data_IF_150433034005
#
_entry.id   IF_150433034005
#
_cell.length_a   1.000
_cell.length_b   1.000
_cell.length_c   1.000
_cell.angle_alpha   90.00
_cell.angle_beta   90.00
_cell.angle_gamma   90.00
#
_symmetry.space_group_name_H-M   'P 1'
#
loop_
_entity.id
_entity.type
_entity.pdbx_description
1 polymer ?
#
# COMPACT_ATOMS: atom_id res chain seq x y z
N UNK A 1 -10.13 13.29 -30.66
CA UNK A 1 -11.49 13.61 -29.89
C UNK A 1 -12.38 12.85 -28.63
N UNK A 2 -13.11 11.71 -28.98
CA UNK A 2 -13.62 11.06 -27.87
C UNK A 2 -12.55 10.33 -27.01
N UNK A 3 -11.69 9.73 -27.15
CA UNK A 3 -10.38 9.28 -26.07
C UNK A 3 -10.26 10.26 -25.30
N UNK A 4 -9.23 11.13 -25.83
CA UNK A 4 -8.68 12.31 -24.89
C UNK A 4 -9.40 13.16 -23.95
N UNK A 5 -11.05 13.41 -24.70
CA UNK A 5 -11.84 13.91 -23.65
C UNK A 5 -12.28 12.88 -22.36
N UNK A 6 -12.29 11.57 -22.39
CA UNK A 6 -12.27 10.82 -21.53
C UNK A 6 -11.39 10.52 -20.92
N UNK A 7 -10.22 10.25 -20.87
CA UNK A 7 -8.76 10.46 -20.04
C UNK A 7 -9.36 11.52 -19.22
N UNK A 8 -9.39 12.34 -19.44
CA UNK A 8 -9.30 13.85 -18.85
C UNK A 8 -10.40 13.88 -17.68
N UNK A 9 -11.86 13.74 -18.28
CA UNK A 9 -12.60 13.08 -17.16
C UNK A 9 -12.44 12.29 -16.42
N UNK A 10 -11.87 11.00 -16.86
CA UNK A 10 -11.58 10.28 -15.39
C UNK A 10 -10.10 10.56 -14.65
N UNK A 11 -9.43 11.27 -15.12
CA UNK A 11 -8.52 11.82 -14.11
C UNK A 11 -8.46 12.79 -13.19
N UNK A 12 -9.97 13.62 -13.78
CA UNK A 12 -10.50 14.86 -12.97
C UNK A 12 -11.42 14.38 -11.95
N UNK A 13 -12.37 13.30 -12.18
CA UNK A 13 -12.71 12.16 -11.09
C UNK A 13 -12.34 11.65 -10.08
N UNK A 14 -11.04 11.31 -10.36
CA UNK A 14 -10.54 10.09 -10.16
C UNK A 14 -9.46 11.18 -8.85
N UNK A 15 -8.94 12.41 -8.76
CA UNK A 15 -7.77 13.33 -8.31
C UNK A 15 -8.92 14.48 -7.42
N UNK A 16 -10.03 14.51 -7.53
CA UNK A 16 -10.33 16.07 -6.40
C UNK A 16 -9.86 17.01 -6.99
N UNK A 17 -9.32 17.43 -8.15
CA UNK A 17 -8.64 18.53 -8.57
C UNK A 17 -9.79 19.66 -9.03
N UNK A 18 -9.62 21.07 -8.51
CA UNK A 18 -10.44 22.03 -9.12
C UNK A 18 -10.10 22.56 -10.58
N UNK A 19 -11.08 22.40 -11.19
CA UNK A 19 -11.05 22.43 -12.58
C UNK A 19 -10.87 24.16 -13.12
N UNK A 20 -11.08 24.85 -12.41
CA UNK A 20 -10.66 26.20 -12.60
C UNK A 20 -9.06 26.69 -12.10
N UNK A 21 -8.40 25.35 -12.01
CA UNK A 21 -6.91 25.27 -12.18
C UNK A 21 -6.00 24.43 -12.85
N UNK A 22 -6.88 23.70 -13.45
CA UNK A 22 -6.45 22.82 -14.47
C UNK A 22 -6.64 23.66 -15.82
N UNK A 23 -5.53 24.08 -16.74
CA UNK A 23 -5.72 24.65 -17.81
C UNK A 23 -5.08 23.45 -18.64
N UNK A 24 -5.94 22.36 -19.02
CA UNK A 24 -4.95 21.13 -19.58
C UNK A 24 -5.10 21.43 -21.77
N UNK A 25 -5.10 22.66 -21.45
CA UNK A 25 -5.15 22.95 -23.32
C UNK A 25 -4.13 24.07 -22.90
N UNK A 26 -2.97 23.86 -23.05
CA UNK A 26 -1.95 25.50 -23.42
C UNK A 26 -2.81 26.41 -24.41
N UNK A 27 -2.25 27.10 -24.58
CA UNK A 27 -2.74 28.87 -24.66
C UNK A 27 -3.09 28.13 -26.31
N UNK A 28 -2.44 27.53 -27.01
CA UNK A 28 -2.42 27.20 -28.41
C UNK A 28 -3.34 25.84 -29.14
N UNK A 29 -3.73 24.85 -28.25
CA UNK A 29 -4.60 23.97 -28.47
C UNK A 29 -3.38 23.05 -29.00
N UNK A 30 -2.18 22.39 -28.56
CA UNK A 30 -1.48 21.79 -28.84
C UNK A 30 -1.49 20.45 -28.03
N UNK A 31 -2.26 19.37 -28.79
CA UNK A 31 -2.14 17.92 -28.05
C UNK A 31 -1.12 17.60 -27.35
N UNK A 32 -0.11 17.54 -27.84
CA UNK A 32 1.48 16.76 -27.78
C UNK A 32 1.47 17.62 -26.32
N UNK A 33 2.25 18.50 -26.44
CA UNK A 33 2.71 19.55 -25.68
C UNK A 33 1.43 19.50 -24.34
N UNK A 34 -0.01 19.88 -24.42
CA UNK A 34 -1.21 19.60 -23.55
C UNK A 34 -0.33 18.05 -22.63
N UNK A 35 -0.37 16.85 -23.25
CA UNK A 35 -0.02 15.79 -22.88
C UNK A 35 1.55 15.51 -21.97
N UNK A 36 2.40 16.22 -22.70
CA UNK A 36 3.95 16.56 -21.81
C UNK A 36 4.06 17.24 -20.94
N UNK A 37 3.05 18.49 -20.54
CA UNK A 37 2.59 19.27 -19.37
C UNK A 37 1.65 18.58 -18.44
N UNK A 38 0.67 17.33 -18.41
CA UNK A 38 0.14 17.05 -17.96
C UNK A 38 1.24 15.54 -17.26
N UNK A 39 2.02 15.00 -17.74
CA UNK A 39 2.67 14.05 -17.37
C UNK A 39 3.75 14.66 -16.75
N UNK A 40 4.46 16.07 -17.09
CA UNK A 40 5.36 16.79 -16.17
C UNK A 40 4.30 16.95 -14.59
N UNK A 41 3.34 17.28 -14.87
CA UNK A 41 2.62 17.61 -13.91
C UNK A 41 2.44 16.72 -12.60
N UNK A 42 1.83 15.24 -13.16
CA UNK A 42 1.69 14.35 -12.67
C UNK A 42 3.08 13.78 -12.26
N UNK A 43 4.29 14.26 -12.71
CA UNK A 43 5.52 13.45 -11.63
C UNK A 43 5.56 14.56 -11.31
N UNK A 44 5.28 15.47 -10.56
CA UNK A 44 6.20 15.96 -9.92
C UNK A 44 4.44 16.63 -8.89
N UNK A 45 3.93 16.08 -8.68
CA UNK A 45 3.36 15.29 -7.61
C UNK A 45 3.84 14.93 -6.49
N UNK A 46 3.55 15.45 -5.37
CA UNK A 46 4.27 14.73 -4.01
C UNK A 46 3.48 13.27 -3.79
N UNK A 47 4.36 12.64 -3.34
CA UNK A 47 3.65 11.21 -2.87
C UNK A 47 4.54 10.55 -1.40
N UNK A 48 3.72 9.99 -0.73
CA UNK A 48 3.85 8.74 0.06
C UNK A 48 4.02 7.71 -0.17
N UNK A 49 5.08 6.96 -0.12
CA UNK A 49 4.86 5.08 -0.61
C UNK A 49 5.82 4.31 0.26
N UNK A 50 5.51 3.23 0.79
CA UNK A 50 6.40 2.29 1.26
C UNK A 50 6.89 1.46 0.14
N UNK A 51 8.10 1.02 -0.16
CA UNK A 51 8.57 0.01 -1.13
C UNK A 51 7.97 -1.05 -1.57
N UNK A 52 7.57 -1.48 -0.74
CA UNK A 52 6.52 -2.95 -0.64
C UNK A 52 4.80 -2.71 -0.32
N UNK A 53 4.08 -3.04 -1.42
CA UNK A 53 2.65 -3.09 -0.62
C UNK A 53 2.40 -3.94 -0.09
N UNK A 54 3.22 -4.77 0.85
CA UNK A 54 3.08 -5.74 1.85
C UNK A 54 4.09 -5.49 2.58
N UNK A 55 3.95 -5.10 4.37
CA UNK A 55 5.46 -5.16 5.07
C UNK A 55 4.95 -6.33 5.89
N UNK A 56 6.14 -6.90 6.19
CA UNK A 56 6.19 -8.33 6.79
C UNK A 56 7.19 -8.06 8.03
N UNK A 57 6.47 -7.96 9.23
CA UNK A 57 6.92 -8.32 10.22
C UNK A 57 7.32 -9.64 11.08
N UNK A 58 8.53 -10.14 11.42
CA UNK A 58 8.63 -11.52 12.47
C UNK A 58 8.23 -11.15 13.59
N UNK A 59 7.81 -11.96 14.53
CA UNK A 59 7.81 -12.06 15.93
C UNK A 59 9.10 -12.28 16.88
N UNK A 60 9.30 -11.45 17.24
CA UNK A 60 10.46 -11.23 18.35
C UNK A 60 11.82 -10.69 17.61
N UNK A 61 11.44 -10.43 16.19
CA UNK A 61 12.83 -9.20 15.62
C UNK A 61 11.76 -7.81 15.51
N UNK A 62 13.19 -7.47 15.90
CA UNK A 62 13.29 -5.91 15.50
C UNK A 62 13.43 -5.72 14.15
N UNK A 63 12.31 -4.85 13.66
CA UNK A 63 12.22 -4.66 11.97
C UNK A 63 11.69 -3.34 11.70
N UNK A 64 11.86 -2.34 10.54
CA UNK A 64 11.40 -1.41 10.61
C UNK A 64 11.30 -0.93 9.25
N UNK A 65 10.41 -0.31 8.52
CA UNK A 65 10.19 0.61 7.12
C UNK A 65 9.91 1.52 7.69
N UNK A 66 10.62 2.44 6.15
CA UNK A 66 11.18 3.90 5.84
C UNK A 66 9.85 4.39 4.78
N UNK A 67 9.03 5.26 4.92
CA UNK A 67 8.40 5.94 3.97
C UNK A 67 9.72 6.40 2.78
N UNK A 68 9.08 6.22 1.37
CA UNK A 68 9.59 7.12 0.29
C UNK A 68 8.74 8.25 0.05
N UNK A 69 9.23 9.33 0.56
CA UNK A 69 8.69 10.46 -0.59
C UNK A 69 9.21 11.17 -1.44
N UNK A 70 8.30 11.39 -2.51
CA UNK A 70 9.17 12.43 -3.34
C UNK A 70 8.45 13.61 -3.76
N UNK A 71 8.88 14.20 -4.06
CA UNK A 71 8.38 15.66 -4.36
C UNK A 71 7.69 16.17 -3.32
N UNK A 72 7.79 15.83 -1.49
CA UNK A 72 7.25 16.13 -0.77
C UNK A 72 8.16 16.56 0.47
N UNK A 73 7.78 17.49 1.46
CA UNK A 73 8.28 17.63 2.58
C UNK A 73 7.03 17.07 3.53
N UNK A 74 7.41 16.43 4.49
CA UNK A 74 6.81 16.09 6.02
C UNK A 74 7.12 17.35 7.25
N UNK A 75 7.60 18.38 6.99
CA UNK A 75 7.71 20.00 7.47
C UNK A 75 6.53 20.66 8.09
N UNK A 76 6.09 21.20 9.52
CA UNK A 76 5.34 21.84 9.53
C UNK A 76 3.67 21.03 9.29
N UNK A 77 3.65 19.58 9.43
CA UNK A 77 2.55 18.73 9.46
C UNK A 77 2.96 17.71 10.78
N UNK A 78 1.68 16.59 10.34
CA UNK A 78 1.39 14.96 11.56
C UNK A 78 1.44 14.60 10.45
N UNK A 79 1.79 13.35 10.25
CA UNK A 79 1.73 11.92 9.81
C UNK A 79 0.95 11.14 10.80
N UNK A 80 -0.82 10.24 9.91
CA UNK A 80 -1.32 9.50 10.81
C UNK A 80 -1.71 8.23 10.06
N UNK A 81 -1.38 7.25 10.83
CA UNK A 81 -1.40 6.30 9.89
C UNK A 81 -3.30 5.63 10.21
N UNK A 82 -3.71 4.98 9.70
CA UNK A 82 -5.29 4.41 9.71
C UNK A 82 -5.63 2.91 9.32
N UNK A 83 -5.93 1.65 9.72
CA UNK A 83 -6.43 1.94 11.36
C UNK A 83 -5.09 1.88 12.22
N UNK A 84 -5.66 2.56 13.66
CA UNK A 84 -4.67 2.02 14.54
C UNK A 84 -3.57 1.24 14.49
N UNK A 85 -2.06 1.85 14.80
CA UNK A 85 -1.21 0.61 14.78
C UNK A 85 -1.62 -0.73 16.11
N UNK A 86 -0.93 -1.70 16.26
CA UNK A 86 -1.08 -2.61 17.21
C UNK A 86 0.14 -2.13 18.35
N UNK A 87 -0.19 -2.44 19.37
CA UNK A 87 0.63 -2.22 20.73
C UNK A 87 1.87 -2.60 20.76
N UNK A 88 2.14 -3.74 19.70
CA UNK A 88 3.94 -4.30 19.94
C UNK A 88 4.68 -3.35 18.37
N UNK A 89 3.99 -2.84 17.89
CA UNK A 89 4.85 -1.62 16.78
C UNK A 89 4.20 -0.38 16.93
N UNK A 90 5.46 0.05 16.33
CA UNK A 90 5.34 1.49 16.21
C UNK A 90 4.85 2.76 15.44
N UNK A 91 4.29 4.06 15.00
CA UNK A 91 4.29 4.63 14.06
C UNK A 91 4.94 5.74 14.50
N UNK A 92 5.53 6.25 13.62
CA UNK A 92 6.71 7.50 14.21
C UNK A 92 5.85 8.90 13.55
N UNK A 93 5.16 9.52 13.88
CA UNK A 93 3.89 10.57 13.61
C UNK A 93 4.97 11.78 12.39
N UNK A 94 6.51 11.95 12.78
CA UNK A 94 7.07 12.95 12.29
C UNK A 94 7.87 12.50 11.29
N UNK A 95 8.18 10.92 10.81
CA UNK A 95 8.95 10.67 9.73
C UNK A 95 8.11 9.60 9.18
N UNK A 96 6.70 8.80 9.69
CA UNK A 96 6.13 7.70 9.26
C UNK A 96 7.50 6.63 9.03
N UNK A 97 8.23 6.04 10.11
CA UNK A 97 8.93 4.87 9.87
C UNK A 97 7.95 4.45 10.31
N UNK A 98 7.84 2.95 10.10
CA UNK A 98 6.76 1.96 11.20
C UNK A 98 8.02 0.97 11.42
N UNK A 99 7.97 0.48 12.42
CA UNK A 99 9.06 -0.02 13.30
C UNK A 99 8.11 -0.89 14.56
N UNK A 100 9.34 -1.79 15.04
CA UNK A 100 8.85 -2.83 16.18
C UNK A 100 9.75 -3.48 16.63
N UNK A 101 9.28 -4.32 17.70
CA UNK A 101 9.39 -5.97 17.90
C UNK A 101 8.29 -6.63 18.87
N UNK A 102 7.45 -7.09 17.34
CA UNK A 102 6.30 -7.74 17.91
C UNK A 102 6.17 -8.52 18.56
N UNK A 103 5.25 -8.78 19.27
CA UNK A 103 5.47 -10.08 20.47
C UNK A 103 4.54 -10.64 20.22
N UNK A 104 3.51 -10.46 19.65
CA UNK A 104 1.97 -11.08 18.97
C UNK A 104 2.26 -11.20 17.61
N UNK A 105 1.39 -12.26 16.98
CA UNK A 105 1.31 -12.65 15.29
C UNK A 105 -0.03 -11.17 14.95
N UNK A 106 -0.14 -11.14 13.70
CA UNK A 106 -1.51 -10.28 13.49
C UNK A 106 -1.68 -10.67 12.14
N UNK A 107 -2.89 -11.04 11.99
CA UNK A 107 -3.41 -11.05 10.49
C UNK A 107 -2.93 -9.86 9.39
N UNK A 108 -3.05 -10.03 8.48
CA UNK A 108 -3.39 -9.17 7.42
C UNK A 108 -4.33 -7.93 7.37
N UNK A 109 -3.50 -6.60 7.40
CA UNK A 109 -4.41 -5.83 8.01
C UNK A 109 -4.07 -4.83 6.73
N UNK A 110 -5.03 -3.57 5.90
CA UNK A 110 -4.53 -2.71 4.65
C UNK A 110 -4.28 -1.87 6.08
N UNK A 111 -3.53 -0.79 5.72
CA UNK A 111 -3.28 0.39 6.15
C UNK A 111 -3.09 1.64 5.12
N UNK A 112 -3.38 2.96 5.49
CA UNK A 112 -3.33 4.19 4.65
C UNK A 112 -2.12 5.52 5.53
N UNK A 113 -1.73 5.89 5.19
CA UNK A 113 -0.98 6.93 6.17
C UNK A 113 -1.20 8.31 5.09
N UNK A 114 -1.71 9.26 5.92
CA UNK A 114 -2.09 10.50 5.73
C UNK A 114 -1.05 11.56 6.09
N UNK A 115 -0.52 12.66 5.76
CA UNK A 115 0.13 13.34 6.05
C UNK A 115 -0.91 14.72 5.93
N UNK A 116 -1.04 15.81 6.44
CA UNK A 116 -1.57 17.05 6.33
C UNK A 116 -0.67 18.09 7.42
N UNK A 117 -0.56 19.11 6.27
CA UNK A 117 0.13 20.51 7.05
C UNK A 117 -0.84 21.68 6.36
N UNK A 118 -0.43 22.69 7.05
CA UNK A 118 -1.72 23.84 6.21
C UNK A 118 -1.64 24.36 4.71
N UNK A 119 -0.67 24.07 3.89
CA UNK A 119 -0.74 23.79 2.56
C UNK A 119 -0.84 22.31 1.63
N UNK A 120 -0.46 21.32 2.08
CA UNK A 120 -0.46 20.26 1.46
C UNK A 120 -1.35 19.40 1.89
N UNK A 121 -2.25 17.81 1.45
CA UNK A 121 -2.13 17.17 2.11
C UNK A 121 -1.67 15.75 1.22
N UNK A 122 -1.27 14.94 1.85
CA UNK A 122 -0.69 13.68 0.74
C UNK A 122 -1.07 12.23 1.54
N UNK A 123 -1.82 11.22 0.23
CA UNK A 123 -2.53 10.13 1.18
C UNK A 123 -1.54 9.31 0.62
N UNK A 124 -0.81 7.82 1.06
CA UNK A 124 -0.12 6.87 0.99
C UNK A 124 -1.17 6.04 0.28
N UNK A 125 -0.39 5.17 -1.09
CA UNK A 125 -1.15 4.22 -1.81
C UNK A 125 -1.70 2.77 -0.28
N UNK A 126 -2.54 2.56 -0.51
CA UNK A 126 -3.03 1.33 0.38
C UNK A 126 -1.92 -0.01 0.43
N UNK A 127 -1.47 -0.24 1.74
CA UNK A 127 -0.34 -1.47 1.63
C UNK A 127 -0.98 -2.29 2.82
N UNK A 128 -0.76 -3.45 3.12
CA UNK A 128 -0.79 -4.18 4.34
C UNK A 128 0.44 -4.51 4.98
N UNK A 129 0.21 -4.64 6.55
CA UNK A 129 0.98 -5.00 7.26
C UNK A 129 0.88 -6.57 7.99
N UNK A 130 1.50 -7.40 8.14
CA UNK A 130 1.60 -8.58 8.51
C UNK A 130 2.39 -9.23 9.83
N UNK A 131 2.14 -9.90 10.38
CA UNK A 131 2.83 -9.79 11.55
C UNK A 131 3.04 -11.49 11.68
N UNK A 132 4.04 -12.26 10.92
CA UNK A 132 4.46 -13.80 11.16
C UNK A 132 5.41 -13.89 12.47
N UNK A 133 4.17 -15.21 13.04
CA UNK A 133 5.42 -16.22 13.82
C UNK A 133 6.68 -16.56 13.93
N UNK A 134 6.53 -17.30 12.60
CA UNK A 134 8.12 -17.52 12.10
C UNK A 134 8.23 -16.96 11.02
N UNK A 135 9.75 -17.08 10.78
CA UNK A 135 9.90 -16.19 9.00
C UNK A 135 9.22 -17.52 8.14
N UNK A 136 8.59 -16.55 7.04
CA UNK A 136 7.83 -17.18 6.56
C UNK A 136 6.56 -17.81 6.51
N UNK A 137 6.05 -18.15 7.68
CA UNK A 137 4.93 -19.10 8.08
C UNK A 137 3.71 -18.59 7.53
N UNK A 138 3.47 -16.97 7.18
CA UNK A 138 2.49 -16.59 6.32
C UNK A 138 2.35 -16.68 4.81
N UNK A 139 3.84 -16.87 4.60
CA UNK A 139 3.61 -16.83 3.18
C UNK A 139 2.45 -18.35 2.36
N UNK A 140 2.22 -18.01 1.25
CA UNK A 140 1.21 -19.30 0.36
C UNK A 140 2.54 -20.15 -0.03
N UNK A 141 1.97 -21.61 0.76
CA UNK A 141 2.54 -22.79 0.17
C UNK A 141 1.74 -22.88 -1.31
N UNK A 142 2.93 -23.00 -2.09
CA UNK A 142 2.39 -23.39 -3.81
C UNK A 142 3.16 -24.66 -4.30
N UNK A 143 4.02 -25.29 -3.54
CA UNK A 143 4.56 -26.65 -3.86
C UNK A 143 4.96 -27.74 -2.83
N UNK A 144 3.39 -28.70 -2.78
CA UNK A 144 3.21 -29.93 -1.92
C UNK A 144 1.75 -29.39 -1.42
N UNK A 145 1.41 -30.69 -0.91
CA UNK A 145 -0.08 -30.63 0.13
C UNK A 145 0.68 -30.60 1.62
N UNK A 146 0.02 -29.33 2.16
CA UNK A 146 0.46 -29.09 3.54
C UNK A 146 -0.16 -30.26 4.20
N UNK A 147 0.52 -30.61 5.27
CA UNK A 147 -0.60 -31.83 6.39
C UNK A 147 -1.65 -31.28 6.51
N UNK A 148 -2.90 -32.10 6.01
CA UNK A 148 -4.24 -31.62 5.93
C UNK A 148 -5.28 -30.90 4.86
N UNK A 149 -4.51 -30.62 4.13
CA UNK A 149 -4.67 -30.76 2.31
C UNK A 149 -4.85 -31.67 1.88
N UNK A 150 -5.88 -31.22 0.19
CA UNK A 150 -5.61 -32.58 -0.56
C UNK A 150 -5.62 -32.13 -2.01
N UNK A 151 -5.58 -32.94 -3.15
CA UNK A 151 -5.51 -32.90 -4.55
C UNK A 151 -6.02 -31.43 -4.73
N UNK A 152 -7.34 -31.75 -4.45
CA UNK A 152 -8.13 -30.39 -5.04
C UNK A 152 -8.05 -28.99 -4.50
N UNK A 153 -7.08 -28.92 -3.02
CA UNK A 153 -7.45 -27.92 -2.42
C UNK A 153 -5.90 -27.72 -1.78
N UNK A 154 -5.07 -27.70 -3.01
CA UNK A 154 -3.00 -28.09 -2.34
C UNK A 154 -2.34 -26.69 -1.73
N UNK A 155 -3.16 -25.73 -1.83
CA UNK A 155 -2.63 -24.20 -1.41
C UNK A 155 -2.75 -23.83 -0.02
N UNK A 156 -2.16 -23.25 1.05
CA UNK A 156 -2.60 -23.19 2.64
C UNK A 156 -1.27 -22.38 3.36
N UNK A 157 -1.63 -21.39 4.11
CA UNK A 157 -0.83 -20.28 4.93
C UNK A 157 1.13 -21.52 4.71
N UNK A 158 2.16 -21.30 4.73
CA UNK A 158 3.58 -22.27 4.87
C UNK A 158 3.58 -22.56 6.57
N UNK A 159 2.68 -22.03 7.87
CA UNK A 159 2.68 -22.69 8.86
C UNK A 159 0.85 -22.31 9.31
N UNK A 160 0.15 -23.78 9.66
CA UNK A 160 -1.08 -24.05 9.87
C UNK A 160 -1.36 -23.51 11.42
N UNK A 161 -0.95 -22.44 12.00
CA UNK A 161 -0.82 -22.39 13.68
C UNK A 161 -2.34 -21.94 14.16
N UNK A 162 -3.62 -21.63 13.23
CA UNK A 162 -4.53 -22.00 13.33
C UNK A 162 -5.62 -21.74 12.35
N UNK A 163 -6.71 -22.70 11.95
CA UNK A 163 -6.65 -24.20 11.38
C UNK A 163 -6.10 -23.96 10.05
N UNK A 164 -5.73 -25.23 9.34
CA UNK A 164 -5.12 -25.05 7.98
C UNK A 164 -6.44 -25.02 6.76
N UNK A 165 -6.73 -23.59 6.49
CA UNK A 165 -7.54 -23.60 5.34
C UNK A 165 -6.83 -24.11 3.94
N UNK A 166 -7.37 -24.25 3.25
CA UNK A 166 -7.14 -25.52 2.24
C UNK A 166 -8.08 -24.14 0.92
N UNK A 167 -7.15 -24.06 -0.02
CA UNK A 167 -7.19 -22.99 -1.12
C UNK A 167 -7.22 -24.12 -2.93
N UNK A 168 -7.86 -23.83 -3.23
CA UNK A 168 -8.32 -23.99 -4.84
C UNK A 168 -7.31 -23.96 -5.91
N UNK A 169 -6.92 -22.47 -5.59
CA UNK A 169 -6.06 -21.79 -5.91
C UNK A 169 -5.14 -20.57 -5.20
N UNK A 170 -3.96 -20.62 -5.84
CA UNK A 170 -2.73 -19.67 -5.27
C UNK A 170 -3.03 -18.30 -5.23
N UNK A 171 -4.19 -17.71 -5.78
CA UNK A 171 -4.12 -16.71 -5.67
C UNK A 171 -5.13 -16.09 -4.32
N UNK A 172 -6.06 -17.49 -4.06
CA UNK A 172 -7.16 -16.98 -2.84
C UNK A 172 -6.16 -17.22 -1.44
N UNK A 173 -5.22 -17.75 -1.68
CA UNK A 173 -4.66 -18.38 -0.56
C UNK A 173 -3.60 -17.11 -0.43
N UNK A 174 -3.25 -16.97 -1.36
CA UNK A 174 -2.23 -15.32 -0.86
C UNK A 174 -3.23 -14.19 -0.93
N UNK A 175 -4.40 -13.56 -1.41
CA UNK A 175 -5.42 -12.83 -0.97
C UNK A 175 -5.84 -13.40 0.53
N UNK A 176 -5.87 -14.32 1.18
CA UNK A 176 -6.56 -14.29 2.78
C UNK A 176 -5.57 -13.48 3.45
N UNK A 177 -6.28 -13.20 4.56
CA UNK A 177 -5.94 -12.39 5.84
C UNK A 177 -5.13 -13.14 6.62
N UNK A 178 -4.91 -14.38 6.70
CA UNK A 178 -4.07 -15.27 7.38
C UNK A 178 -2.57 -15.72 6.52
N UNK A 179 -2.69 -15.38 4.96
CA UNK A 179 -1.39 -15.49 4.04
C UNK A 179 -1.34 -14.26 3.32
N UNK A 180 -0.01 -14.43 2.69
CA UNK A 180 0.53 -13.61 1.48
C UNK A 180 1.11 -14.53 0.34
#
# INVERSE_FOLDING_TARGET
>A
MKKTLLIIFLIITILNCDPDKLNPYGIDGNEEENFRNIVLFLALRPSLTYEKTQLIFIKNINTSYTPILRNASIAGGSLMISPNISNTLSFNTSTGIISGTPTLSQTKSVYIVDFINQETQIQSNPFNIFVEESEGSGACNTTGIFSGCDSKRPFSCSDAIRPAKCYFRASDCQNDVYCY
#
